data_IF_278665816211
#
_entry.id   IF_278665816211
#
_cell.length_a   1.000
_cell.length_b   1.000
_cell.length_c   1.000
_cell.angle_alpha   90.00
_cell.angle_beta   90.00
_cell.angle_gamma   90.00
#
_symmetry.space_group_name_H-M   'P 1'
#
loop_
_entity.id
_entity.type
_entity.pdbx_description
1 polymer ?
#
# COMPACT_ATOMS: atom_id res chain seq x y z
N UNK A 1 -20.00 -15.16 -35.34
CA UNK A 1 -19.65 -14.23 -34.91
C UNK A 1 -19.38 -14.12 -33.61
N UNK A 2 -18.80 -13.63 -32.61
CA UNK A 2 -17.25 -13.77 -32.48
C UNK A 2 -16.65 -14.00 -31.19
N UNK A 3 -15.82 -14.91 -30.43
CA UNK A 3 -15.65 -14.84 -29.05
C UNK A 3 -14.70 -14.08 -28.55
N UNK A 4 -15.23 -13.39 -27.58
CA UNK A 4 -14.94 -12.50 -26.51
C UNK A 4 -15.37 -12.99 -24.90
N UNK A 5 -15.74 -14.43 -24.86
CA UNK A 5 -15.75 -14.39 -23.37
C UNK A 5 -14.48 -14.92 -22.75
N UNK A 6 -13.14 -14.44 -22.81
CA UNK A 6 -12.25 -14.53 -21.98
C UNK A 6 -12.37 -13.94 -20.67
N UNK A 7 -13.04 -14.36 -19.62
CA UNK A 7 -12.69 -13.57 -18.50
C UNK A 7 -10.79 -13.98 -18.40
N UNK A 8 -10.06 -12.86 -17.67
CA UNK A 8 -9.16 -12.93 -17.45
C UNK A 8 -9.04 -13.48 -15.84
N UNK A 9 -9.19 -14.82 -15.70
CA UNK A 9 -8.56 -15.88 -14.68
C UNK A 9 -7.12 -15.49 -14.56
N UNK A 10 -7.18 -14.41 -13.36
CA UNK A 10 -5.91 -13.74 -12.75
C UNK A 10 -5.13 -15.43 -12.21
N UNK A 11 -4.25 -16.11 -12.82
CA UNK A 11 -3.48 -17.11 -12.78
C UNK A 11 -3.06 -17.31 -11.30
N UNK A 12 -3.66 -18.32 -10.57
CA UNK A 12 -3.11 -18.09 -9.11
C UNK A 12 -1.25 -18.65 -8.88
N UNK A 13 -0.61 -18.64 -9.89
CA UNK A 13 0.61 -19.00 -10.21
C UNK A 13 1.62 -17.50 -9.81
N UNK A 14 0.92 -16.50 -10.26
CA UNK A 14 1.25 -15.36 -9.97
C UNK A 14 0.92 -14.89 -7.98
N UNK A 15 0.78 -15.55 -7.45
CA UNK A 15 0.93 -15.80 -6.19
C UNK A 15 1.92 -16.58 -5.64
N UNK A 16 2.41 -17.53 -6.25
CA UNK A 16 3.99 -17.82 -6.32
C UNK A 16 5.23 -17.16 -6.11
N UNK A 17 5.12 -16.07 -7.05
CA UNK A 17 6.20 -15.05 -6.77
C UNK A 17 6.42 -14.03 -5.73
N UNK A 18 5.06 -14.22 -4.99
CA UNK A 18 4.70 -13.40 -3.64
C UNK A 18 5.83 -14.54 -2.92
N UNK A 19 4.97 -15.74 -2.44
CA UNK A 19 6.05 -16.30 -1.90
C UNK A 19 7.24 -16.31 -2.02
N UNK A 20 7.79 -16.43 -3.59
CA UNK A 20 9.03 -16.34 -4.03
C UNK A 20 9.96 -14.97 -3.54
N UNK A 21 9.42 -13.95 -3.38
CA UNK A 21 9.75 -12.48 -2.95
C UNK A 21 10.01 -12.70 -1.36
N UNK A 22 8.92 -13.70 -0.72
CA UNK A 22 9.10 -13.89 1.11
C UNK A 22 10.38 -15.07 1.67
N UNK A 23 10.32 -15.80 0.22
CA UNK A 23 12.03 -16.99 0.31
C UNK A 23 13.27 -16.03 0.01
N UNK A 24 13.23 -14.78 -0.98
CA UNK A 24 14.19 -14.18 -1.40
C UNK A 24 14.13 -13.12 0.16
N UNK A 25 13.41 -12.41 0.21
CA UNK A 25 14.08 -11.67 1.62
C UNK A 25 14.38 -12.51 3.42
N UNK A 26 13.71 -13.95 3.10
CA UNK A 26 14.17 -14.71 4.18
C UNK A 26 15.99 -15.43 3.70
N UNK A 27 15.90 -15.05 2.36
CA UNK A 27 17.40 -15.94 2.15
C UNK A 27 18.32 -14.60 2.70
N UNK A 28 18.01 -13.45 1.89
CA UNK A 28 19.10 -12.02 2.25
C UNK A 28 19.32 -11.67 3.66
N UNK A 29 18.28 -12.18 4.62
CA UNK A 29 18.55 -11.48 6.17
C UNK A 29 19.57 -12.43 6.58
N UNK A 30 19.32 -14.33 5.90
CA UNK A 30 20.20 -15.02 6.38
C UNK A 30 21.86 -14.74 5.89
N UNK A 31 21.70 -14.05 5.00
CA UNK A 31 22.71 -13.89 4.08
C UNK A 31 23.74 -12.94 5.10
N UNK A 32 22.75 -11.57 5.40
CA UNK A 32 23.52 -10.75 6.20
C UNK A 32 23.93 -10.89 7.50
N UNK A 33 22.46 -11.71 8.02
CA UNK A 33 23.48 -12.45 9.58
C UNK A 33 24.91 -13.28 9.34
N UNK A 34 24.90 -13.83 8.25
CA UNK A 34 25.92 -14.96 8.06
C UNK A 34 27.58 -13.36 7.59
N UNK A 35 27.02 -12.81 7.02
CA UNK A 35 28.03 -11.86 6.71
C UNK A 35 28.69 -11.05 7.89
N UNK A 36 27.47 -10.45 8.88
CA UNK A 36 27.68 -9.64 10.23
C UNK A 36 28.23 -10.81 11.21
N UNK A 37 28.20 -12.04 11.19
CA UNK A 37 28.84 -13.32 12.22
C UNK A 37 30.13 -13.59 11.90
N UNK A 38 30.63 -13.65 10.13
CA UNK A 38 31.83 -13.68 9.80
C UNK A 38 32.95 -12.68 10.22
N UNK A 39 31.92 -11.35 10.09
CA UNK A 39 32.95 -10.30 10.31
C UNK A 39 33.31 -10.00 12.30
N UNK A 40 31.78 -10.31 13.13
CA UNK A 40 32.77 -10.86 14.19
C UNK A 40 33.85 -11.85 14.28
N UNK A 41 33.91 -12.53 14.27
CA UNK A 41 34.35 -13.53 13.92
C UNK A 41 36.04 -13.54 13.88
N UNK A 42 35.84 -12.64 12.51
CA UNK A 42 37.45 -11.69 11.78
C UNK A 42 38.10 -11.03 13.35
N UNK A 43 36.84 -9.98 13.72
CA UNK A 43 37.44 -8.86 14.54
C UNK A 43 37.79 -9.60 15.91
N UNK A 44 37.14 -11.42 16.24
CA UNK A 44 37.74 -11.79 17.41
C UNK A 44 38.97 -12.27 16.90
N UNK A 45 39.54 -12.86 15.95
CA UNK A 45 40.99 -13.39 15.45
C UNK A 45 41.89 -12.12 15.23
N UNK A 46 41.59 -11.29 15.03
CA UNK A 46 42.42 -10.43 15.13
C UNK A 46 42.99 -9.53 15.89
N UNK A 47 41.85 -9.91 17.02
CA UNK A 47 42.25 -9.18 18.53
C UNK A 47 43.15 -10.04 19.14
N UNK A 48 42.66 -11.18 18.80
CA UNK A 48 44.02 -12.33 19.79
C UNK A 48 45.42 -12.44 19.38
N UNK A 49 44.93 -11.74 18.01
CA UNK A 49 46.76 -12.10 17.33
C UNK A 49 47.32 -10.76 17.87
N UNK A 50 46.41 -9.76 17.97
CA UNK A 50 47.38 -8.81 18.67
C UNK A 50 47.40 -8.63 20.45
N UNK A 51 46.71 -10.17 20.62
CA UNK A 51 47.27 -9.75 21.95
C UNK A 51 48.43 -10.53 22.43
N UNK A 52 48.43 -11.88 21.43
CA UNK A 52 49.20 -12.80 21.44
C UNK A 52 51.05 -12.24 20.97
N UNK A 53 51.52 -10.82 20.19
CA UNK A 53 52.40 -10.49 19.84
C UNK A 53 52.76 -9.44 21.22
N UNK A 54 51.72 -9.17 22.02
CA UNK A 54 52.14 -8.34 23.11
C UNK A 54 52.85 -9.18 23.85
N UNK A 55 52.73 -10.14 24.32
CA UNK A 55 53.23 -11.32 25.80
C UNK A 55 54.43 -12.39 24.95
N UNK A 56 55.05 -11.62 24.10
CA UNK A 56 56.37 -12.62 23.02
C UNK A 56 57.70 -11.55 23.70
N UNK A 57 57.57 -10.49 24.19
CA UNK A 57 58.09 -9.00 23.89
C UNK A 57 58.77 -9.14 25.26
N UNK A 58 59.40 -10.01 26.22
CA UNK A 58 60.05 -9.43 27.33
C UNK A 58 61.13 -10.89 27.79
N UNK A 59 61.97 -10.96 27.55
CA UNK A 59 63.30 -11.93 28.20
C UNK A 59 64.59 -12.05 27.92
N UNK A 60 65.57 -11.00 28.34
CA UNK A 60 66.38 -11.91 28.97
C UNK A 60 67.70 -10.99 29.56
N UNK A 61 68.03 -10.12 30.67
CA UNK A 61 68.99 -9.80 31.22
C UNK A 61 69.82 -10.60 32.22
N UNK A 62 71.30 -11.18 31.35
CA UNK A 62 72.11 -12.15 32.17
C UNK A 62 72.46 -11.50 33.33
N UNK A 63 73.03 -13.05 34.50
CA UNK A 63 73.89 -12.34 35.91
C UNK A 63 75.33 -12.30 35.34
N UNK A 64 76.59 -12.08 36.45
CA UNK A 64 77.31 -12.24 36.53
C UNK A 64 77.71 -12.11 37.63
N UNK A 65 78.49 -12.96 38.33
CA UNK A 65 79.13 -12.80 39.96
C UNK A 65 80.27 -14.04 40.19
N UNK A 66 81.49 -12.80 40.39
CA UNK A 66 82.60 -13.58 40.98
C UNK A 66 83.54 -12.81 42.00
N UNK A 67 84.31 -12.89 43.10
CA UNK A 67 84.49 -12.19 44.24
C UNK A 67 86.37 -12.49 44.08
N UNK A 68 87.27 -12.54 44.94
CA UNK A 68 87.75 -11.80 45.79
C UNK A 68 89.73 -11.76 45.85
N UNK A 69 90.31 -11.09 46.55
CA UNK A 69 91.76 -10.99 47.01
C UNK A 69 93.30 -10.60 46.53
N UNK A 70 93.99 -9.95 46.55
CA UNK A 70 94.44 -9.40 48.09
C UNK A 70 96.13 -9.40 48.10
N UNK A 71 96.71 -8.17 48.01
CA UNK A 71 97.75 -7.63 48.67
C UNK A 71 99.29 -7.84 48.23
N UNK A 72 99.68 -6.96 47.69
CA UNK A 72 101.16 -6.12 48.42
C UNK A 72 102.78 -6.79 47.63
N UNK A 73 103.29 -5.83 47.24
CA UNK A 73 104.49 -5.91 46.88
C UNK A 73 105.69 -5.11 46.07
N UNK A 74 106.59 -4.73 46.51
CA UNK A 74 107.17 -2.91 45.84
C UNK A 74 108.31 -3.59 44.94
N UNK A 75 108.71 -2.65 43.82
CA UNK A 75 109.95 -2.51 43.43
C UNK A 75 109.56 -2.94 41.41
N UNK A 76 109.30 -2.31 40.57
CA UNK A 76 109.96 -1.73 39.38
C UNK A 76 109.33 -1.02 38.74
N UNK A 77 109.19 0.18 39.23
CA UNK A 77 108.54 1.12 38.87
C UNK A 77 107.73 1.77 37.77
N UNK A 78 108.68 1.87 36.86
CA UNK A 78 108.53 3.19 35.75
C UNK A 78 108.16 1.56 33.94
N UNK A 79 108.66 0.49 34.41
CA UNK A 79 108.00 -0.25 33.07
C UNK A 79 107.07 -1.13 33.22
N UNK A 80 107.05 -1.61 34.23
CA UNK A 80 105.84 -2.13 35.17
C UNK A 80 104.33 -1.48 34.95
N UNK A 81 104.53 -0.13 35.37
CA UNK A 81 103.55 1.00 35.10
C UNK A 81 103.13 1.71 33.27
N UNK A 82 103.93 1.22 32.85
CA UNK A 82 104.07 1.53 31.45
C UNK A 82 103.53 0.28 30.80
N UNK A 83 103.80 -1.32 30.99
CA UNK A 83 103.02 -2.26 30.66
C UNK A 83 101.70 -2.17 31.19
N UNK A 84 101.64 -1.81 32.41
CA UNK A 84 100.18 -2.22 32.88
C UNK A 84 99.60 -1.35 32.16
N UNK A 85 99.85 -0.04 32.00
CA UNK A 85 99.26 1.38 31.47
C UNK A 85 98.84 1.01 30.07
N UNK A 86 99.49 0.06 29.13
CA UNK A 86 99.51 -0.63 27.68
C UNK A 86 98.27 -1.58 27.68
N UNK A 87 98.58 -2.21 28.86
CA UNK A 87 97.44 -3.63 29.10
C UNK A 87 95.77 -2.84 29.55
N UNK A 88 96.38 -2.04 30.37
CA UNK A 88 94.97 -1.28 30.66
C UNK A 88 94.22 -0.45 29.54
N UNK A 89 95.15 0.42 28.45
CA UNK A 89 94.80 0.73 27.31
C UNK A 89 93.91 -0.10 26.18
N UNK A 90 94.84 -1.32 26.48
CA UNK A 90 94.28 -2.40 25.24
C UNK A 90 93.08 -2.77 25.69
N UNK A 91 93.06 -3.19 27.33
CA UNK A 91 91.53 -3.38 27.67
C UNK A 91 90.15 -2.29 27.61
N UNK A 92 90.52 -0.97 27.73
CA UNK A 92 89.83 0.03 27.32
C UNK A 92 89.38 -0.04 26.18
N UNK A 93 90.18 -0.19 24.54
CA UNK A 93 90.40 -0.21 23.60
C UNK A 93 89.26 -1.46 23.15
N UNK A 94 90.04 -2.87 23.61
CA UNK A 94 88.50 -3.72 23.44
C UNK A 94 87.51 -3.20 24.14
N UNK A 95 87.36 -3.36 25.33
CA UNK A 95 85.83 -2.73 26.03
C UNK A 95 85.04 -2.07 25.23
N UNK A 96 85.50 -0.40 24.34
CA UNK A 96 85.41 0.43 23.73
C UNK A 96 84.46 -0.17 22.54
N UNK A 97 85.95 -1.50 21.50
CA UNK A 97 85.18 -2.00 20.90
C UNK A 97 83.77 -2.78 20.48
N UNK A 98 83.71 -3.90 21.98
CA UNK A 98 82.70 -4.35 22.20
C UNK A 98 81.83 -3.94 22.44
N UNK A 99 81.71 -2.59 23.40
CA UNK A 99 80.42 -1.37 23.44
C UNK A 99 80.22 -0.81 22.24
N UNK A 100 80.91 -0.68 21.51
CA UNK A 100 80.91 -0.20 19.65
C UNK A 100 80.04 -1.28 18.83
N UNK A 101 80.32 -2.01 18.77
CA UNK A 101 79.83 -3.65 18.49
C UNK A 101 77.85 -3.68 19.21
N UNK A 102 77.92 -3.85 20.35
CA UNK A 102 76.87 -3.77 20.95
C UNK A 102 75.93 -2.47 20.40
N UNK A 103 76.58 -1.65 20.39
CA UNK A 103 75.99 -0.02 19.59
C UNK A 103 75.60 -0.51 18.52
N UNK A 104 75.99 -0.78 17.72
CA UNK A 104 75.98 -1.32 16.54
C UNK A 104 74.82 -2.46 16.23
N UNK A 105 74.75 -3.35 17.21
CA UNK A 105 73.51 -4.46 17.07
C UNK A 105 72.49 -3.74 17.53
N UNK A 106 72.23 -3.11 18.29
CA UNK A 106 71.35 -1.85 19.06
C UNK A 106 70.79 -1.38 18.00
N UNK A 107 71.44 -0.93 17.10
CA UNK A 107 70.98 0.10 15.87
C UNK A 107 70.44 -0.58 15.19
N UNK A 108 71.12 -1.62 14.47
CA UNK A 108 70.61 -2.67 13.59
C UNK A 108 69.27 -3.33 14.36
N UNK A 109 68.93 -3.81 15.15
CA UNK A 109 67.47 -3.93 15.54
C UNK A 109 66.93 -3.20 15.60
N UNK A 110 66.87 -1.82 16.35
CA UNK A 110 66.03 -0.54 16.09
C UNK A 110 65.77 -0.21 14.74
N UNK A 111 66.89 -0.54 13.33
CA UNK A 111 66.00 -0.32 12.01
C UNK A 111 65.07 -1.48 11.42
N UNK A 112 65.50 -3.06 11.89
CA UNK A 112 64.65 -3.87 12.09
C UNK A 112 63.23 -3.60 12.67
N UNK A 113 63.12 -3.20 13.20
CA UNK A 113 61.91 -2.69 14.18
C UNK A 113 60.90 -1.24 13.75
N UNK A 114 61.72 -0.61 12.78
CA UNK A 114 61.39 0.42 12.39
C UNK A 114 60.60 0.32 10.80
N UNK A 115 61.48 -1.12 10.26
CA UNK A 115 61.24 -2.00 9.16
C UNK A 115 59.65 -2.53 9.45
N UNK A 116 59.62 -3.36 10.71
CA UNK A 116 58.59 -4.27 11.40
C UNK A 116 57.11 -3.02 11.19
N UNK A 117 57.90 -2.47 11.81
CA UNK A 117 56.86 -0.99 11.89
C UNK A 117 55.71 -0.27 10.64
N UNK A 118 57.19 -0.38 9.80
CA UNK A 118 56.27 0.41 8.40
C UNK A 118 55.56 -0.71 7.94
N UNK A 119 55.87 -1.83 7.88
CA UNK A 119 55.38 -3.22 7.28
C UNK A 119 53.98 -3.32 8.01
N UNK A 120 53.45 -2.86 9.37
CA UNK A 120 52.89 -3.53 9.50
C UNK A 120 51.73 -2.11 9.58
N UNK A 121 51.94 -1.01 9.62
CA UNK A 121 51.17 0.57 9.18
C UNK A 121 50.74 0.13 7.91
N UNK A 122 51.79 -0.49 6.61
CA UNK A 122 51.28 -0.37 5.59
C UNK A 122 50.10 -1.78 5.45
N UNK A 123 50.14 -2.66 6.05
CA UNK A 123 49.32 -3.65 6.23
C UNK A 123 47.92 -3.05 6.75
N UNK A 124 47.73 -2.54 7.67
CA UNK A 124 46.61 -1.69 8.74
C UNK A 124 46.19 -0.88 7.28
N UNK A 125 46.46 0.29 6.99
CA UNK A 125 45.96 1.10 5.86
C UNK A 125 45.30 0.10 4.95
N UNK A 126 46.26 -0.76 4.36
CA UNK A 126 45.77 -1.95 3.13
C UNK A 126 43.96 -2.47 3.89
N UNK A 127 43.91 -3.18 4.91
CA UNK A 127 42.88 -3.69 5.24
C UNK A 127 41.49 -2.37 5.69
N UNK A 128 42.27 -0.98 6.06
CA UNK A 128 41.26 -0.22 6.44
C UNK A 128 40.46 0.22 5.20
N UNK A 129 41.67 0.61 3.90
CA UNK A 129 40.49 0.65 2.82
C UNK A 129 39.49 -0.21 2.22
N UNK A 130 40.17 -1.86 2.57
CA UNK A 130 39.25 -2.99 2.32
C UNK A 130 38.04 -2.95 3.54
N UNK A 131 38.11 -2.67 4.50
CA UNK A 131 37.16 -2.04 5.19
C UNK A 131 35.59 -1.66 4.88
N UNK A 132 36.82 -0.16 4.46
CA UNK A 132 35.82 1.09 4.04
C UNK A 132 34.82 0.26 2.73
N UNK A 133 35.62 -0.04 1.20
CA UNK A 133 34.93 -0.78 0.25
C UNK A 133 33.72 -1.96 0.63
N UNK A 134 33.94 -2.66 1.97
CA UNK A 134 32.67 -3.13 2.24
C UNK A 134 31.87 -2.47 2.78
N UNK A 135 31.93 -1.90 3.46
CA UNK A 135 31.41 -0.53 3.87
C UNK A 135 30.16 0.30 2.78
N UNK A 136 30.58 0.74 2.17
CA UNK A 136 29.95 1.34 0.89
C UNK A 136 28.84 0.06 0.20
N UNK A 137 29.55 -1.39 0.38
CA UNK A 137 28.95 -2.11 -0.85
C UNK A 137 28.03 -2.51 0.30
N UNK A 138 27.90 -2.75 1.63
CA UNK A 138 27.18 -2.74 2.32
C UNK A 138 26.11 -2.29 1.95
N UNK A 139 26.35 -0.61 2.50
CA UNK A 139 25.28 -0.08 2.43
C UNK A 139 24.24 0.45 0.87
N UNK A 140 24.92 -0.30 0.11
CA UNK A 140 24.61 -0.07 -1.29
C UNK A 140 23.26 -1.20 -1.32
N UNK A 141 23.74 -2.29 -0.79
CA UNK A 141 22.58 -3.33 -1.12
C UNK A 141 21.74 -2.82 0.21
N UNK A 142 21.82 -2.49 1.48
CA UNK A 142 20.58 -1.67 2.33
C UNK A 142 19.94 -0.75 1.27
N UNK A 143 20.34 0.05 0.61
CA UNK A 143 20.05 0.88 -0.16
C UNK A 143 18.60 0.52 -0.74
N UNK A 144 19.13 -0.95 -1.76
CA UNK A 144 18.57 -1.22 -2.64
C UNK A 144 17.33 -2.14 -2.29
N UNK A 145 17.92 -2.47 -0.70
CA UNK A 145 16.73 -3.66 -0.57
C UNK A 145 15.50 -2.84 0.36
N UNK A 146 15.84 -1.65 0.81
CA UNK A 146 14.63 -0.20 1.08
C UNK A 146 13.61 -0.32 0.00
N UNK A 147 14.42 0.21 -0.79
CA UNK A 147 13.97 0.67 -2.36
C UNK A 147 12.78 -0.78 -2.64
N UNK A 148 13.09 -1.95 -2.68
CA UNK A 148 12.50 -3.47 -3.09
C UNK A 148 11.28 -3.35 -2.16
N UNK A 149 11.31 -3.26 -0.42
CA UNK A 149 10.86 -3.19 0.50
C UNK A 149 9.55 -2.35 0.30
N UNK A 150 9.67 -0.91 -0.15
CA UNK A 150 8.74 0.15 -0.61
C UNK A 150 8.06 0.02 -1.83
N UNK A 151 8.59 -0.25 -3.27
CA UNK A 151 7.72 -1.25 -4.00
C UNK A 151 6.66 -2.27 -3.62
N UNK A 152 7.59 -2.89 -3.01
CA UNK A 152 6.35 -4.47 -2.67
C UNK A 152 4.97 -3.97 -1.70
N UNK A 153 4.85 -3.12 -0.72
CA UNK A 153 4.45 -2.01 -0.01
C UNK A 153 3.59 -1.63 -0.72
N UNK A 154 3.82 -0.61 -2.03
CA UNK A 154 3.21 -0.12 -2.55
C UNK A 154 2.07 -1.01 -3.83
N UNK A 155 2.86 -2.41 -4.18
CA UNK A 155 1.81 -3.28 -4.69
C UNK A 155 0.67 -3.63 -3.57
N UNK A 156 1.22 -4.26 -2.86
CA UNK A 156 0.36 -4.87 -1.82
C UNK A 156 -0.99 -3.90 -1.14
N UNK A 157 -0.30 -2.75 -1.02
CA UNK A 157 -1.54 -1.72 -0.84
C UNK A 157 -2.70 -1.33 -2.05
N UNK A 158 -2.07 -1.41 -3.06
CA UNK A 158 -3.03 -1.34 -4.19
C UNK A 158 -3.87 -2.72 -4.74
N UNK A 159 -3.05 -3.29 -4.13
CA UNK A 159 -4.10 -4.98 -4.53
C UNK A 159 -4.84 -5.01 -2.91
N UNK A 160 -4.73 -4.20 -2.40
CA UNK A 160 -5.85 -4.28 -1.01
C UNK A 160 -7.00 -3.39 -1.45
N UNK A 161 -6.22 -2.17 -2.08
CA UNK A 161 -7.52 -1.18 -3.21
C UNK A 161 -8.33 -1.86 -3.73
N UNK A 162 -7.70 -2.52 -4.61
CA UNK A 162 -7.92 -3.23 -5.73
C UNK A 162 -9.43 -4.27 -5.32
N UNK A 163 -9.39 -5.27 -4.04
CA UNK A 163 -10.05 -6.06 -3.41
C UNK A 163 -11.20 -5.17 -2.85
N UNK A 164 -10.83 -4.11 -2.25
CA UNK A 164 -12.17 -3.15 -1.66
C UNK A 164 -13.33 -2.79 -2.61
N UNK A 165 -12.34 -2.23 -3.82
CA UNK A 165 -13.01 -1.64 -5.12
C UNK A 165 -14.20 -3.40 -5.45
N UNK A 166 -13.10 -4.48 -5.43
CA UNK A 166 -14.01 -5.70 -6.09
C UNK A 166 -14.95 -5.76 -5.22
N UNK A 167 -15.17 -5.99 -3.87
CA UNK A 167 -16.04 -5.89 -2.97
C UNK A 167 -17.45 -5.04 -3.09
N UNK A 168 -16.71 -3.46 -3.08
CA UNK A 168 -17.92 -2.37 -3.38
C UNK A 168 -18.90 -2.94 -4.57
N UNK A 169 -18.28 -3.36 -5.62
CA UNK A 169 -18.79 -3.95 -7.27
C UNK A 169 -19.73 -4.92 -6.83
N UNK A 170 -19.50 -5.66 -5.85
CA UNK A 170 -20.28 -6.49 -6.24
C UNK A 170 -21.18 -6.27 -4.71
N UNK A 171 -21.31 -5.48 -4.22
CA UNK A 171 -22.36 -5.23 -3.55
C UNK A 171 -23.53 -4.47 -4.13
N UNK A 172 -22.63 -3.33 -4.67
CA UNK A 172 -23.62 -2.40 -5.66
C UNK A 172 -24.21 -3.13 -6.90
N UNK A 173 -23.92 -4.30 -7.29
CA UNK A 173 -24.62 -5.23 -8.42
C UNK A 173 -25.51 -6.17 -7.94
N UNK A 174 -25.33 -6.36 -6.67
CA UNK A 174 -26.41 -7.24 -5.85
C UNK A 174 -27.47 -5.76 -5.48
N UNK A 175 -27.40 -4.88 -5.25
CA UNK A 175 -28.14 -3.78 -4.89
C UNK A 175 -28.74 -3.59 -6.56
N UNK A 176 -28.10 -2.85 -7.29
CA UNK A 176 -29.11 -3.14 -8.42
C UNK A 176 -29.85 -4.55 -8.89
N UNK A 177 -29.79 -5.35 -8.78
CA UNK A 177 -30.11 -6.54 -8.99
C UNK A 177 -31.42 -6.86 -8.12
N UNK A 178 -31.66 -6.58 -6.79
CA UNK A 178 -32.67 -6.46 -6.13
C UNK A 178 -33.36 -5.36 -6.55
N UNK A 179 -33.21 -3.97 -6.64
CA UNK A 179 -33.82 -3.02 -7.58
C UNK A 179 -34.61 -3.24 -8.57
N UNK A 180 -34.05 -4.15 -9.82
CA UNK A 180 -34.24 -4.53 -10.75
C UNK A 180 -35.24 -5.18 -10.44
N UNK A 181 -35.40 -6.42 -9.51
CA UNK A 181 -36.25 -7.13 -9.22
C UNK A 181 -37.48 -6.65 -8.77
N UNK A 182 -37.48 -5.72 -8.01
CA UNK A 182 -38.50 -4.49 -7.81
C UNK A 182 -39.24 -4.08 -8.54
N UNK A 183 -38.74 -3.21 -9.51
CA UNK A 183 -39.17 -2.45 -10.55
C UNK A 183 -40.11 -3.36 -11.52
N UNK A 184 -39.17 -4.96 -12.09
CA UNK A 184 -39.50 -6.06 -12.52
C UNK A 184 -41.23 -6.25 -11.85
N UNK A 185 -41.42 -6.47 -10.67
CA UNK A 185 -42.75 -6.55 -9.67
C UNK A 185 -43.47 -5.53 -9.84
N UNK A 186 -42.77 -3.73 -9.57
CA UNK A 186 -43.97 -2.38 -10.03
C UNK A 186 -44.23 -2.26 -11.88
N UNK A 187 -43.59 -3.25 -12.45
CA UNK A 187 -44.10 -2.96 -14.22
C UNK A 187 -44.79 -3.80 -14.09
N UNK A 188 -45.61 -4.89 -13.88
CA UNK A 188 -47.04 -4.99 -13.80
C UNK A 188 -48.24 -4.59 -13.35
N UNK A 189 -47.77 -3.51 -11.97
CA UNK A 189 -48.53 -2.77 -11.64
C UNK A 189 -48.97 -1.69 -12.45
N UNK A 190 -47.58 -1.03 -12.77
CA UNK A 190 -47.83 0.39 -13.93
C UNK A 190 -48.85 0.15 -14.65
N UNK A 191 -48.77 -0.86 -15.46
CA UNK A 191 -49.89 -0.65 -16.75
C UNK A 191 -51.53 -1.05 -15.59
N UNK A 192 -51.38 -1.29 -14.76
CA UNK A 192 -52.66 -1.69 -13.73
C UNK A 192 -52.68 0.05 -13.09
N UNK A 193 -51.88 0.83 -12.66
CA UNK A 193 -51.70 2.49 -12.43
C UNK A 193 -52.52 2.94 -13.43
N UNK A 194 -51.82 3.09 -14.80
CA UNK A 194 -52.06 3.97 -15.99
C UNK A 194 -53.67 3.71 -16.38
N UNK A 195 -54.02 2.01 -16.73
CA UNK A 195 -55.44 2.23 -16.75
C UNK A 195 -56.41 2.73 -16.05
N UNK A 196 -56.00 2.42 -14.54
CA UNK A 196 -56.99 2.56 -13.53
C UNK A 196 -57.31 4.30 -13.51
N UNK A 197 -56.03 5.14 -13.91
CA UNK A 197 -56.18 6.29 -13.64
C UNK A 197 -56.51 7.05 -15.04
N UNK A 198 -57.03 6.51 -15.54
CA UNK A 198 -57.67 6.73 -17.13
C UNK A 198 -58.93 6.70 -17.02
N UNK A 199 -59.04 5.65 -16.62
CA UNK A 199 -60.69 5.52 -16.28
C UNK A 199 -61.24 6.61 -15.07
N UNK A 200 -60.96 6.62 -14.07
CA UNK A 200 -61.30 7.25 -13.03
C UNK A 200 -61.03 9.09 -13.89
N UNK A 201 -60.41 9.51 -14.21
CA UNK A 201 -59.98 10.67 -15.27
C UNK A 201 -61.49 10.61 -16.14
N UNK A 202 -62.08 9.74 -16.80
CA UNK A 202 -63.02 9.47 -17.72
C UNK A 202 -64.60 9.77 -16.97
N UNK A 203 -64.29 9.01 -15.61
CA UNK A 203 -65.62 8.88 -14.57
C UNK A 203 -65.46 10.07 -14.06
N UNK A 204 -64.41 11.07 -13.54
CA UNK A 204 -64.76 12.56 -13.17
C UNK A 204 -65.18 13.63 -14.22
N UNK A 205 -65.14 13.33 -15.65
CA UNK A 205 -65.34 14.16 -16.53
C UNK A 205 -66.63 13.91 -16.63
N UNK A 206 -67.67 12.71 -16.61
CA UNK A 206 -68.14 12.07 -17.00
C UNK A 206 -69.49 12.62 -15.53
N UNK A 207 -68.58 12.43 -13.95
CA UNK A 207 -69.55 13.39 -13.27
C UNK A 207 -69.28 14.97 -13.23
N UNK A 208 -68.60 15.45 -13.82
CA UNK A 208 -68.05 16.98 -13.89
C UNK A 208 -69.58 17.45 -15.09
N UNK A 209 -70.04 16.66 -16.32
CA UNK A 209 -70.76 16.89 -17.36
C UNK A 209 -72.07 16.74 -16.57
N UNK A 210 -72.59 15.45 -15.53
CA UNK A 210 -73.78 15.21 -15.09
C UNK A 210 -73.83 16.29 -13.93
N UNK A 211 -73.15 17.21 -12.87
CA UNK A 211 -72.83 18.30 -12.38
C UNK A 211 -73.54 19.55 -13.16
N UNK A 212 -73.08 19.92 -14.26
CA UNK A 212 -73.47 20.52 -14.69
C UNK A 212 -74.68 20.51 -15.38
N UNK A 213 -75.25 19.55 -15.40
CA UNK A 213 -76.61 19.53 -16.01
C UNK A 213 -77.97 19.28 -15.29
N UNK A 214 -77.51 18.81 -13.96
CA UNK A 214 -78.35 18.90 -12.61
C UNK A 214 -78.19 20.41 -11.95
N UNK A 215 -77.01 21.25 -12.35
CA UNK A 215 -77.36 23.13 -11.53
C UNK A 215 -77.37 23.58 -12.77
N UNK A 216 -78.33 23.21 -13.97
CA UNK A 216 -78.53 23.92 -15.26
C UNK A 216 -80.12 23.76 -14.70
N UNK A 217 -80.51 22.19 -14.34
CA UNK A 217 -82.02 21.90 -14.48
C UNK A 217 -82.64 22.58 -13.05
N UNK A 218 -81.81 23.23 -11.59
CA UNK A 218 -82.10 23.32 -11.01
C UNK A 218 -81.96 24.85 -10.86
N UNK A 219 -81.40 25.68 -12.12
CA UNK A 219 -81.75 27.27 -12.10
C UNK A 219 -82.75 27.62 -12.87
N UNK A 220 -82.99 26.49 -14.00
CA UNK A 220 -84.36 26.41 -15.33
C UNK A 220 -85.53 26.09 -14.39
N UNK A 221 -85.52 25.19 -12.90
CA UNK A 221 -87.03 25.29 -12.14
C UNK A 221 -87.28 26.39 -11.36
N UNK A 222 -85.69 27.23 -10.72
CA UNK A 222 -85.96 28.04 -9.84
C UNK A 222 -86.14 29.47 -11.35
N UNK A 223 -85.66 29.65 -12.13
CA UNK A 223 -86.68 30.50 -13.30
C UNK A 223 -87.52 30.60 -13.12
N UNK A 224 -88.27 29.33 -13.83
CA UNK A 224 -89.73 29.01 -13.73
C UNK A 224 -90.68 29.18 -12.43
N UNK A 225 -90.05 29.15 -11.73
CA UNK A 225 -90.46 29.63 -10.33
C UNK A 225 -91.01 30.93 -10.01
N UNK A 226 -89.86 31.70 -10.39
CA UNK A 226 -89.63 33.33 -10.35
C UNK A 226 -90.83 33.89 -11.39
N UNK A 227 -90.95 33.22 -12.85
CA UNK A 227 -92.08 33.54 -13.74
C UNK A 227 -93.24 32.83 -12.63
N UNK A 228 -93.23 32.36 -12.84
CA UNK A 228 -94.97 31.93 -12.15
C UNK A 228 -95.18 32.57 -10.74
N UNK A 229 -94.20 33.31 -9.79
CA UNK A 229 -94.70 34.07 -8.88
C UNK A 229 -94.79 34.98 -9.21
N UNK A 230 -94.19 35.98 -10.27
CA UNK A 230 -94.84 37.22 -11.00
C UNK A 230 -95.81 37.02 -11.71
N UNK A 231 -96.10 36.12 -12.26
CA UNK A 231 -97.92 35.96 -12.92
C UNK A 231 -99.05 36.08 -11.55
N UNK A 232 -98.29 35.33 -10.58
CA UNK A 232 -99.88 34.70 -9.70
C UNK A 232 -99.72 36.23 -8.68
N UNK A 233 -98.59 36.83 -8.65
CA UNK A 233 -98.56 38.18 -7.93
C UNK A 233 -99.68 38.87 -8.52
N UNK A 234 -100.47 38.70 -9.51
CA UNK A 234 -101.33 39.59 -10.00
C UNK A 234 -102.80 39.11 -10.10
N UNK A 235 -103.09 38.15 -9.61
CA UNK A 235 -103.98 36.82 -9.73
C UNK A 235 -104.65 36.93 -7.85
N UNK A 236 -105.23 37.73 -7.46
CA UNK A 236 -105.65 36.82 -5.69
C UNK A 236 -106.42 36.00 -5.90
N UNK A 237 -106.18 34.72 -4.90
CA UNK A 237 -107.00 33.80 -4.09
C UNK A 237 -106.64 32.34 -4.74
N UNK A 238 -105.55 32.41 -5.77
CA UNK A 238 -105.39 30.50 -6.26
C UNK A 238 -104.81 30.09 -5.15
N UNK A 239 -104.98 29.13 -4.51
CA UNK A 239 -104.82 27.84 -3.48
C UNK A 239 -103.88 26.93 -4.49
N UNK A 240 -104.51 26.27 -5.72
CA UNK A 240 -103.62 25.52 -6.84
C UNK A 240 -102.49 26.09 -7.20
N UNK A 241 -102.54 27.32 -7.36
CA UNK A 241 -100.77 28.58 -8.17
C UNK A 241 -100.21 28.02 -6.98
N UNK A 242 -100.53 28.20 -5.43
CA UNK A 242 -99.54 28.08 -4.42
C UNK A 242 -98.74 26.31 -4.13
N UNK A 243 -99.83 25.43 -4.58
CA UNK A 243 -99.26 24.05 -4.45
C UNK A 243 -98.48 23.69 -5.41
N UNK A 244 -98.84 24.90 -6.67
CA UNK A 244 -97.41 24.35 -7.84
C UNK A 244 -96.16 24.98 -7.38
N UNK A 245 -96.30 25.85 -6.67
CA UNK A 245 -95.06 26.92 -6.01
C UNK A 245 -93.78 25.74 -5.39
N UNK A 246 -94.69 25.44 -4.47
CA UNK A 246 -94.44 24.47 -3.33
C UNK A 246 -93.72 22.98 -3.85
N UNK A 247 -95.00 22.25 -5.23
CA UNK A 247 -94.33 21.06 -5.89
C UNK A 247 -92.46 21.85 -6.64
N UNK A 248 -92.62 23.19 -7.33
CA UNK A 248 -91.51 23.57 -7.94
C UNK A 248 -90.46 23.48 -6.81
N UNK A 249 -90.47 24.14 -5.72
CA UNK A 249 -89.58 23.98 -4.75
C UNK A 249 -89.21 22.84 -4.17
N UNK A 250 -89.90 21.64 -4.16
CA UNK A 250 -89.59 20.52 -3.82
C UNK A 250 -88.19 19.70 -5.04
N UNK A 251 -89.04 19.99 -6.01
CA UNK A 251 -88.72 19.34 -7.01
C UNK A 251 -86.58 20.44 -7.15
N UNK A 252 -86.76 21.43 -7.17
CA UNK A 252 -85.55 22.46 -7.15
C UNK A 252 -84.82 21.89 -6.18
N UNK A 253 -85.36 21.56 -4.80
CA UNK A 253 -84.63 21.17 -3.79
C UNK A 253 -84.10 19.60 -3.64
N UNK A 254 -84.40 18.97 -4.65
CA UNK A 254 -84.05 17.23 -4.60
C UNK A 254 -82.98 18.02 -6.18
N UNK A 255 -83.34 18.03 -6.82
CA UNK A 255 -82.31 18.93 -8.31
C UNK A 255 -80.69 19.28 -7.29
N UNK A 256 -80.59 20.34 -6.16
CA UNK A 256 -79.79 20.44 -5.20
C UNK A 256 -79.33 19.38 -4.71
N UNK A 257 -79.94 18.63 -4.19
CA UNK A 257 -79.37 17.53 -3.30
C UNK A 257 -79.17 16.38 -3.83
N UNK A 258 -79.15 16.37 -5.68
CA UNK A 258 -78.33 15.78 -6.70
C UNK A 258 -77.05 16.14 -6.94
N UNK A 259 -76.98 17.23 -6.91
CA UNK A 259 -75.53 18.22 -7.17
C UNK A 259 -74.76 17.52 -5.93
N UNK A 260 -75.28 17.82 -4.73
CA UNK A 260 -74.72 17.82 -3.69
C UNK A 260 -74.06 16.53 -3.47
N UNK A 261 -74.67 15.81 -4.04
CA UNK A 261 -74.48 13.63 -4.13
C UNK A 261 -73.10 14.24 -4.91
N UNK A 262 -73.51 14.51 -6.27
CA UNK A 262 -72.25 14.09 -7.47
C UNK A 262 -71.27 15.15 -7.11
N UNK A 263 -71.32 16.05 -6.35
CA UNK A 263 -69.61 16.41 -6.17
C UNK A 263 -68.88 15.70 -4.83
N UNK A 264 -69.50 15.11 -3.96
CA UNK A 264 -69.23 14.07 -2.89
C UNK A 264 -68.46 13.09 -3.77
N UNK A 265 -69.22 12.45 -4.92
CA UNK A 265 -68.76 11.33 -5.99
C UNK A 265 -67.54 11.89 -6.62
N UNK A 266 -67.62 12.93 -7.02
CA UNK A 266 -66.07 13.88 -7.62
C UNK A 266 -65.19 13.81 -7.14
N UNK A 267 -65.30 14.18 -5.39
CA UNK A 267 -64.31 14.94 -4.70
C UNK A 267 -63.62 13.49 -4.05
N UNK A 268 -64.38 11.94 -4.01
CA UNK A 268 -64.33 10.58 -4.06
C UNK A 268 -63.23 10.56 -5.03
N UNK A 269 -63.82 10.98 -6.18
CA UNK A 269 -62.95 10.03 -7.44
C UNK A 269 -61.53 11.22 -7.26
N UNK A 270 -61.60 12.37 -7.04
CA UNK A 270 -59.96 12.91 -7.03
C UNK A 270 -59.48 12.36 -6.27
N UNK A 271 -60.32 11.70 -4.66
CA UNK A 271 -59.12 11.31 -3.70
C UNK A 271 -58.67 9.94 -4.42
N UNK A 272 -59.49 9.29 -5.04
CA UNK A 272 -59.10 8.17 -6.15
C UNK A 272 -57.89 8.30 -6.35
N UNK A 273 -58.00 9.42 -7.39
CA UNK A 273 -57.03 9.37 -8.81
C UNK A 273 -55.46 10.05 -8.41
N UNK A 274 -55.70 10.62 -7.30
CA UNK A 274 -54.35 10.97 -6.03
C UNK A 274 -53.68 9.48 -5.70
N UNK A 275 -54.19 8.74 -5.76
CA UNK A 275 -53.65 7.51 -4.81
C UNK A 275 -52.86 6.79 -5.83
N UNK A 276 -53.50 6.53 -7.06
CA UNK A 276 -53.26 6.29 -8.22
C UNK A 276 -51.95 6.87 -8.60
N UNK A 277 -51.82 8.80 -8.95
CA UNK A 277 -50.80 8.90 -9.12
C UNK A 277 -49.26 8.94 -8.39
N UNK A 278 -49.71 9.06 -7.07
CA UNK A 278 -48.77 8.74 -6.04
C UNK A 278 -47.80 7.52 -6.24
N UNK A 279 -49.06 6.09 -6.62
CA UNK A 279 -48.29 4.95 -7.15
C UNK A 279 -47.63 5.28 -8.66
N UNK A 280 -47.94 6.16 -9.05
CA UNK A 280 -47.26 5.92 -10.48
C UNK A 280 -45.87 6.68 -10.07
N UNK A 281 -46.11 8.06 -9.21
CA UNK A 281 -44.38 8.20 -8.55
C UNK A 281 -43.67 7.52 -8.10
N UNK A 282 -44.05 6.46 -7.02
CA UNK A 282 -43.28 5.40 -6.41
C UNK A 282 -42.72 4.53 -7.55
N UNK A 283 -43.24 4.08 -8.67
CA UNK A 283 -42.68 3.58 -9.82
C UNK A 283 -41.65 3.97 -10.19
N UNK A 284 -42.16 5.37 -10.47
CA UNK A 284 -41.00 6.26 -11.49
C UNK A 284 -39.84 6.53 -10.63
N UNK A 285 -39.77 6.87 -8.92
CA UNK A 285 -38.61 6.66 -8.04
C UNK A 285 -37.87 5.20 -8.35
N UNK A 286 -38.73 4.29 -8.34
CA UNK A 286 -38.18 2.88 -8.78
C UNK A 286 -37.21 2.59 -10.37
N UNK A 287 -37.48 3.28 -11.20
CA UNK A 287 -36.43 3.18 -11.92
C UNK A 287 -35.45 4.59 -11.77
N UNK A 288 -35.46 5.50 -11.34
CA UNK A 288 -34.46 6.45 -11.01
C UNK A 288 -33.84 5.69 -10.16
N UNK A 289 -34.02 5.08 -8.66
CA UNK A 289 -32.91 4.57 -8.42
C UNK A 289 -32.54 3.36 -8.89
N UNK A 290 -33.19 2.87 -10.00
CA UNK A 290 -32.28 1.48 -10.64
C UNK A 290 -31.09 2.25 -11.43
N UNK A 291 -31.45 3.42 -12.40
CA UNK A 291 -30.74 4.13 -13.09
C UNK A 291 -29.42 4.17 -12.32
N UNK A 292 -29.33 5.07 -10.56
CA UNK A 292 -28.24 5.52 -9.92
C UNK A 292 -27.76 4.66 -9.36
N UNK A 293 -28.11 3.54 -8.91
CA UNK A 293 -27.71 2.06 -8.58
C UNK A 293 -26.86 1.18 -10.08
N UNK A 294 -26.92 1.73 -11.33
CA UNK A 294 -26.63 0.96 -12.06
C UNK A 294 -24.94 2.07 -12.77
N UNK A 295 -25.70 3.17 -12.60
CA UNK A 295 -24.44 4.15 -12.88
C UNK A 295 -23.63 4.00 -11.77
N UNK A 296 -23.60 3.84 -10.70
CA UNK A 296 -22.79 3.09 -9.77
C UNK A 296 -21.79 1.85 -9.83
N UNK A 297 -22.41 0.97 -10.35
CA UNK A 297 -21.94 -0.27 -10.90
C UNK A 297 -20.58 0.13 -12.22
N UNK A 298 -21.47 0.79 -12.86
CA UNK A 298 -20.88 1.32 -14.15
C UNK A 298 -19.21 2.23 -13.70
N UNK A 299 -19.36 2.91 -12.36
CA UNK A 299 -18.31 3.92 -12.10
C UNK A 299 -17.20 2.84 -11.69
N UNK A 300 -18.04 2.44 -10.74
CA UNK A 300 -16.95 0.71 -9.97
C UNK A 300 -16.08 0.30 -10.91
N UNK A 301 -17.09 -0.48 -11.73
CA UNK A 301 -16.42 -1.20 -13.16
C UNK A 301 -14.80 -0.51 -13.73
N UNK A 302 -15.12 0.94 -14.21
CA UNK A 302 -14.41 1.30 -14.71
C UNK A 302 -13.16 1.97 -13.86
N UNK A 303 -13.41 2.00 -12.77
CA UNK A 303 -12.30 2.12 -11.77
C UNK A 303 -11.51 1.16 -11.02
N UNK A 304 -12.24 -0.16 -11.49
CA UNK A 304 -11.98 -1.18 -11.06
C UNK A 304 -10.57 -1.90 -12.04
N UNK A 305 -11.49 -1.76 -13.39
CA UNK A 305 -10.26 -1.86 -14.54
C UNK A 305 -9.10 -1.29 -14.78
N UNK A 306 -9.26 0.44 -14.30
CA UNK A 306 -8.17 1.08 -14.08
C UNK A 306 -7.33 0.70 -12.97
N UNK A 307 -7.07 0.40 -12.20
CA UNK A 307 -6.61 -0.62 -11.10
C UNK A 307 -6.10 -2.08 -11.49
N UNK A 308 -6.50 -2.62 -12.19
CA UNK A 308 -6.62 -4.03 -12.97
C UNK A 308 -5.04 -3.32 -13.95
N UNK A 309 -5.17 -2.73 -15.03
CA UNK A 309 -4.54 -2.19 -15.45
C UNK A 309 -2.84 -1.81 -14.84
N UNK A 310 -3.21 -0.76 -13.75
CA UNK A 310 -2.16 -0.37 -12.73
C UNK A 310 -1.40 -1.50 -12.59
N UNK A 311 -1.94 -2.61 -12.25
CA UNK A 311 -1.37 -3.60 -11.52
C UNK A 311 -0.38 -4.66 -12.37
N UNK A 312 -1.57 -4.72 -13.51
CA UNK A 312 -0.78 -5.55 -14.55
C UNK A 312 0.41 -4.53 -14.80
N UNK A 313 0.92 -3.42 -15.36
CA UNK A 313 1.71 -2.88 -15.93
C UNK A 313 2.71 -2.58 -14.82
N UNK A 314 2.81 -2.40 -13.34
CA UNK A 314 3.90 -2.96 -12.15
C UNK A 314 4.07 -3.86 -12.17
N UNK A 315 3.48 -5.55 -11.83
CA UNK A 315 3.96 -6.98 -12.55
C UNK A 315 5.24 -6.79 -13.52
N UNK A 316 4.44 -6.20 -14.61
CA UNK A 316 5.90 -6.47 -15.71
C UNK A 316 6.99 -5.63 -15.60
N UNK A 317 6.96 -4.14 -15.37
CA UNK A 317 7.87 -3.04 -14.41
C UNK A 317 8.58 -4.18 -13.21
N UNK A 318 7.83 -4.90 -12.37
CA UNK A 318 8.66 -5.51 -11.68
C UNK A 318 9.32 -6.74 -12.04
N UNK A 319 8.95 -7.70 -13.08
CA UNK A 319 9.17 -8.78 -13.63
C UNK A 319 10.68 -8.10 -14.54
N UNK A 320 10.27 -7.43 -15.05
CA UNK A 320 11.79 -6.93 -16.08
C UNK A 320 12.53 -6.16 -15.13
N UNK A 321 12.37 -5.65 -13.69
CA UNK A 321 13.25 -5.27 -12.60
C UNK A 321 14.52 -6.43 -12.49
N UNK A 322 13.33 -7.28 -11.98
CA UNK A 322 13.91 -9.22 -11.71
C UNK A 322 14.93 -9.87 -12.42
N UNK A 323 14.51 -9.46 -13.53
CA UNK A 323 15.19 -10.38 -14.63
C UNK A 323 16.96 -9.35 -15.06
N UNK A 324 16.79 -8.02 -14.58
CA UNK A 324 17.78 -7.02 -15.03
C UNK A 324 18.32 -7.65 -13.70
N UNK A 325 18.06 -7.60 -12.47
CA UNK A 325 18.75 -8.18 -11.08
C UNK A 325 19.64 -9.45 -11.43
N UNK A 326 18.95 -10.18 -11.53
CA UNK A 326 19.01 -11.98 -11.78
C UNK A 326 20.51 -11.77 -12.60
N UNK A 327 20.37 -11.17 -13.84
CA UNK A 327 21.15 -11.27 -14.81
C UNK A 327 22.90 -10.26 -14.19
N UNK A 328 22.43 -9.04 -13.50
CA UNK A 328 23.33 -8.57 -13.15
C UNK A 328 24.16 -9.65 -11.29
N UNK A 329 23.22 -10.33 -10.75
CA UNK A 329 23.67 -11.14 -9.87
C UNK A 329 24.79 -12.42 -10.55
N UNK A 330 24.00 -13.17 -11.91
CA UNK A 330 24.95 -14.00 -12.25
C UNK A 330 25.88 -13.90 -13.47
N UNK A 331 26.32 -12.09 -13.45
CA UNK A 331 27.64 -11.81 -14.15
C UNK A 331 28.30 -11.65 -12.53
N UNK A 332 28.17 -11.25 -11.60
CA UNK A 332 28.50 -11.17 -10.14
C UNK A 332 29.76 -11.97 -9.63
N UNK A 333 28.18 -13.18 -9.88
CA UNK A 333 28.64 -14.39 -9.17
C UNK A 333 29.78 -15.03 -10.28
N UNK A 334 29.52 -14.77 -11.89
CA UNK A 334 30.83 -15.34 -12.57
C UNK A 334 31.86 -14.70 -12.20
N UNK A 335 32.06 -13.25 -12.31
CA UNK A 335 32.99 -12.47 -11.89
C UNK A 335 33.77 -13.41 -10.36
N UNK A 336 33.48 -13.61 -9.45
CA UNK A 336 33.74 -13.92 -8.16
C UNK A 336 34.11 -15.23 -8.50
N UNK A 337 33.31 -16.20 -9.22
CA UNK A 337 34.12 -17.50 -9.44
C UNK A 337 35.63 -17.47 -10.23
N UNK A 338 35.99 -16.63 -11.30
CA UNK A 338 36.96 -15.99 -12.17
C UNK A 338 38.20 -15.85 -10.91
N UNK A 339 37.84 -14.83 -10.43
CA UNK A 339 38.82 -14.33 -9.11
C UNK A 339 39.22 -15.60 -7.77
N UNK A 340 38.31 -16.45 -8.14
CA UNK A 340 38.21 -17.77 -7.15
C UNK A 340 39.32 -18.35 -8.10
N UNK A 341 39.09 -18.76 -8.99
CA UNK A 341 39.94 -19.51 -9.83
C UNK A 341 41.31 -19.32 -9.79
N UNK A 342 41.60 -18.29 -10.26
CA UNK A 342 42.66 -17.07 -10.13
C UNK A 342 43.51 -17.38 -8.95
N UNK A 343 43.21 -16.75 -7.61
CA UNK A 343 43.51 -16.96 -6.54
C UNK A 343 43.85 -18.92 -6.53
N UNK A 344 43.02 -19.56 -6.38
CA UNK A 344 43.44 -21.09 -6.84
C UNK A 344 44.51 -21.54 -7.40
N UNK A 345 44.09 -20.96 -8.36
CA UNK A 345 45.81 -21.40 -9.35
C UNK A 345 47.32 -20.92 -8.69
N UNK A 346 47.11 -19.45 -7.94
CA UNK A 346 47.88 -18.57 -7.95
C UNK A 346 48.76 -19.31 -6.54
N UNK A 347 47.99 -20.00 -5.28
CA UNK A 347 48.21 -20.84 -4.59
C UNK A 347 48.64 -22.16 -5.09
N UNK A 348 48.38 -22.43 -6.06
CA UNK A 348 48.65 -23.83 -6.46
C UNK A 348 50.41 -23.77 -6.94
N UNK A 349 50.19 -22.82 -7.67
CA UNK A 349 51.96 -22.47 -8.15
C UNK A 349 52.71 -22.13 -6.94
N UNK A 350 52.31 -21.49 -6.36
CA UNK A 350 53.53 -20.70 -4.67
C UNK A 350 53.72 -22.01 -3.96
N UNK A 351 52.61 -23.00 -4.14
CA UNK A 351 53.61 -24.62 -3.24
C UNK A 351 54.05 -25.23 -3.90
N UNK A 352 54.55 -25.22 -5.58
CA UNK A 352 55.63 -25.73 -6.12
C UNK A 352 56.97 -25.30 -5.84
N UNK A 353 57.07 -24.71 -5.03
CA UNK A 353 59.16 -24.14 -4.46
C UNK A 353 59.19 -24.71 -3.19
#
# INVERSE_FOLDING_TARGET
MEDSDKKPYIDLKSLEMIQDIEAMRAALRLAIEQMNSAEKEQNLRNSRTAAEQRASGSSSVGRYATRPTGVGGYANDNEKIRLEAENEISGIKNKLDAALEELNDWRRRALEAEAGLSKTEKSLSEALEKNRSAEIAKQSVVSRLNEWERKSAEIENARKDFLSLMSQLSEAKKQAADSKQALLAAQKEKETVENKTCLIELEKEALSSRLNEWERKAAEIENARKEFLAIISKIPGGMDAREALTRMLEEKNAAENKTRLIELEKEACMSRLKDWENKAAEIENLYKDLEIRENKCKILEKSLGEKELYLERRLVDMEDEYARKRKDIDEFKEKMRKEVNELTKIKNTGKTL
#
